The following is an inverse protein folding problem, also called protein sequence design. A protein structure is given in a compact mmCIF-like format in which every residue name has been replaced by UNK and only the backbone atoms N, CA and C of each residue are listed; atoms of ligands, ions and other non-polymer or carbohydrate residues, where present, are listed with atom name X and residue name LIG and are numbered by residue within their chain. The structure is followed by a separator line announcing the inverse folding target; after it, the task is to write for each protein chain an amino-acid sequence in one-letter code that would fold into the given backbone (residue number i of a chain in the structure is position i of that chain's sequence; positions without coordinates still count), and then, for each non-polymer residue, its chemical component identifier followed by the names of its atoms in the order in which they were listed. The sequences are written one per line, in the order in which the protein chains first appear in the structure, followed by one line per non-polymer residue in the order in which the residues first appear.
data_IF_167071584508
#
_entry.id   IF_167071584508
#
_cell.length_a   1.000
_cell.length_b   1.000
_cell.length_c   1.000
_cell.angle_alpha   90.00
_cell.angle_beta   90.00
_cell.angle_gamma   90.00
#
_symmetry.space_group_name_H-M   'P 1'
#
loop_
_entity.id
_entity.type
_entity.pdbx_description
1 polymer ?
#
# COMPACT_ATOMS: atom_id res chain seq x y z
N UNK A 1 14.32 -5.22 -0.06
CA UNK A 1 12.67 -5.54 -0.52
C UNK A 1 12.65 -4.06 -1.56
N UNK A 2 11.54 -4.44 -2.46
CA UNK A 2 11.27 -3.79 -3.33
C UNK A 2 9.96 -2.29 -3.52
N UNK A 3 10.48 -1.48 -3.34
CA UNK A 3 9.74 -0.29 -2.41
C UNK A 3 7.91 -0.08 -3.02
N UNK A 4 7.34 -0.53 -4.33
CA UNK A 4 6.20 -0.94 -3.91
C UNK A 4 5.76 -1.67 -3.17
N UNK A 5 6.37 -3.17 -3.25
CA UNK A 5 6.02 -3.91 -2.20
C UNK A 5 5.61 -3.69 -0.70
N UNK A 6 6.80 -3.03 -0.08
CA UNK A 6 7.20 -2.47 1.05
C UNK A 6 5.70 -1.62 1.77
N UNK A 7 5.62 -0.47 0.77
CA UNK A 7 4.63 0.42 0.68
C UNK A 7 3.27 -0.03 1.12
N UNK A 8 3.02 -1.14 0.17
CA UNK A 8 1.40 -2.06 0.48
C UNK A 8 1.48 -2.97 1.47
N UNK A 9 2.25 -3.67 2.00
CA UNK A 9 2.59 -3.99 3.27
C UNK A 9 2.37 -3.19 4.52
N UNK A 10 2.66 -2.10 4.83
CA UNK A 10 3.02 -1.14 5.88
C UNK A 10 1.00 -0.22 5.57
N UNK A 11 0.95 0.10 4.64
CA UNK A 11 -0.74 0.07 4.42
C UNK A 11 -1.66 -0.62 4.62
N UNK A 12 -1.60 -1.77 3.78
CA UNK A 12 -2.87 -2.57 4.20
C UNK A 12 -2.37 -3.93 5.15
N UNK A 13 -1.39 -3.79 6.52
CA UNK A 13 -0.74 -4.49 7.25
C UNK A 13 -1.61 -4.28 8.60
N UNK A 14 -1.00 -5.06 9.66
CA UNK A 14 -0.77 -4.28 11.17
C UNK A 14 -0.32 -3.33 11.36
N UNK A 15 -1.24 -2.47 11.82
CA UNK A 15 -0.58 -1.21 12.46
C UNK A 15 0.06 -1.34 13.60
N UNK A 16 0.17 -2.66 14.95
CA UNK A 16 0.63 -2.48 15.75
C UNK A 16 2.32 -2.80 15.65
N UNK A 17 2.07 -3.18 14.65
CA UNK A 17 4.08 -3.57 13.69
C UNK A 17 4.22 -2.81 13.02
N UNK A 18 3.93 -1.76 12.29
CA UNK A 18 4.25 -0.49 11.71
C UNK A 18 4.77 0.48 12.79
N UNK A 19 3.95 0.58 14.12
CA UNK A 19 4.54 1.37 15.23
C UNK A 19 5.66 0.88 15.79
N UNK A 20 5.68 -0.59 16.14
CA UNK A 20 6.68 -0.95 16.50
C UNK A 20 8.16 -0.35 15.48
N UNK A 21 8.15 -0.60 14.25
CA UNK A 21 8.77 -0.44 13.54
C UNK A 21 9.66 1.37 13.60
N UNK A 22 8.09 1.59 13.68
CA UNK A 22 8.35 3.04 13.72
C UNK A 22 9.61 4.14 15.11
N UNK A 23 9.12 3.51 16.10
CA UNK A 23 9.37 3.35 17.69
C UNK A 23 10.86 2.66 17.23
N UNK A 24 11.14 2.06 16.78
CA UNK A 24 12.70 1.17 16.20
C UNK A 24 13.74 2.49 15.61
N UNK A 25 13.00 2.99 15.04
CA UNK A 25 13.58 4.00 14.04
C UNK A 25 13.50 5.64 14.41
N UNK A 26 13.01 5.59 15.76
CA UNK A 26 13.13 7.06 16.43
C UNK A 26 13.65 6.71 17.38
N UNK A 27 14.18 5.12 17.79
CA UNK A 27 14.99 5.16 19.19
C UNK A 27 16.28 5.34 18.56
N UNK A 28 16.82 4.93 17.11
CA UNK A 28 17.93 4.32 17.08
C UNK A 28 19.07 5.26 15.87
N UNK A 29 18.15 5.88 15.31
CA UNK A 29 18.05 7.34 14.05
C UNK A 29 18.14 8.49 14.18
N UNK A 30 19.18 9.21 13.55
CA UNK A 30 18.93 10.41 13.44
C UNK A 30 17.98 11.41 12.43
N UNK A 31 16.25 11.83 12.80
CA UNK A 31 15.21 12.01 12.64
C UNK A 31 15.55 13.93 12.46
N UNK A 32 15.24 14.46 11.44
CA UNK A 32 14.62 15.58 10.63
C UNK A 32 13.12 15.35 10.14
N UNK A 33 12.22 15.59 10.39
CA UNK A 33 10.93 16.02 9.71
C UNK A 33 10.49 17.40 9.06
N UNK A 34 10.90 16.92 7.82
CA UNK A 34 11.05 17.92 6.50
C UNK A 34 9.88 18.20 6.06
N UNK A 35 8.94 17.62 6.12
CA UNK A 35 7.10 17.64 5.81
C UNK A 35 6.63 16.92 7.03
N UNK A 36 6.06 17.74 8.15
CA UNK A 36 5.12 17.00 9.00
C UNK A 36 3.72 16.52 8.23
N UNK A 37 2.80 15.57 8.73
CA UNK A 37 1.61 14.85 8.30
C UNK A 37 0.70 16.18 7.66
N UNK A 38 0.45 16.13 6.53
CA UNK A 38 -0.87 17.29 6.08
C UNK A 38 -1.62 16.29 4.62
N UNK A 39 -2.58 16.77 5.05
CA UNK A 39 -3.78 16.13 4.36
C UNK A 39 -3.79 16.99 3.26
N UNK A 40 -3.95 16.09 1.55
CA UNK A 40 -3.76 16.97 0.42
C UNK A 40 -5.28 15.73 -0.74
N UNK A 41 -5.44 16.54 -1.99
CA UNK A 41 -6.38 15.97 -3.08
C UNK A 41 -5.36 15.92 -3.85
N UNK A 42 -5.41 14.81 -4.30
CA UNK A 42 -4.94 13.66 -5.22
C UNK A 42 -6.15 13.58 -6.63
N UNK A 43 -6.17 14.29 -7.62
CA UNK A 43 -6.96 14.01 -8.83
C UNK A 43 -6.83 12.99 -9.15
N UNK A 44 -8.09 11.67 -9.26
CA UNK A 44 -7.64 10.48 -9.71
C UNK A 44 -7.66 10.34 -11.20
N UNK A 45 -7.02 9.76 -11.78
CA UNK A 45 -6.99 9.61 -13.64
C UNK A 45 -7.65 8.45 -13.80
N UNK A 46 -8.44 8.00 -14.87
CA UNK A 46 -9.21 7.00 -15.04
C UNK A 46 -8.80 7.06 -16.41
N UNK A 47 -8.83 5.86 -17.34
CA UNK A 47 -9.17 5.87 -18.64
C UNK A 47 -10.68 5.23 -19.17
N UNK A 48 -11.16 6.28 -20.47
CA UNK A 48 -12.51 5.71 -20.87
C UNK A 48 -12.27 4.53 -21.30
N UNK A 49 -13.15 3.90 -21.26
CA UNK A 49 -13.49 2.08 -21.66
C UNK A 49 -13.08 2.43 -23.15
N UNK A 50 -14.06 3.20 -23.69
CA UNK A 50 -14.19 2.98 -25.13
C UNK A 50 -12.70 3.73 -25.76
N UNK A 51 -12.29 5.03 -25.57
CA UNK A 51 -11.37 5.60 -26.12
C UNK A 51 -10.08 5.54 -25.51
N UNK A 52 -10.04 4.95 -24.51
CA UNK A 52 -8.80 4.92 -24.09
C UNK A 52 -8.31 6.12 -23.41
N UNK A 53 -8.89 7.45 -23.53
CA UNK A 53 -8.62 8.51 -22.95
C UNK A 53 -8.32 8.78 -21.60
N UNK A 54 -7.43 9.54 -21.38
CA UNK A 54 -7.44 10.31 -19.54
C UNK A 54 -8.58 11.02 -19.35
N UNK A 55 -9.54 10.28 -18.55
CA UNK A 55 -10.48 11.48 -17.31
C UNK A 55 -10.35 11.12 -16.01
N UNK A 56 -10.67 12.32 -15.72
CA UNK A 56 -10.58 12.81 -14.05
C UNK A 56 -11.50 12.52 -13.75
N UNK A 57 -11.60 11.77 -12.64
CA UNK A 57 -13.37 11.33 -12.19
C UNK A 57 -13.28 12.36 -11.08
N UNK A 58 -12.65 13.24 -10.48
CA UNK A 58 -12.23 14.08 -9.21
C UNK A 58 -11.50 13.92 -8.08
N UNK A 59 -11.61 13.94 -7.22
CA UNK A 59 -10.44 14.09 -6.26
C UNK A 59 -10.39 13.46 -5.03
N UNK A 60 -8.91 12.40 -4.38
CA UNK A 60 -9.22 11.68 -3.33
C UNK A 60 -8.34 12.23 -2.34
N UNK A 61 -8.88 12.30 -1.51
CA UNK A 61 -8.19 12.84 0.15
C UNK A 61 -6.75 11.62 0.51
N UNK A 62 -5.86 12.16 0.54
CA UNK A 62 -4.50 11.78 1.26
C UNK A 62 -3.65 12.62 2.30
N UNK A 63 -3.17 11.65 3.14
CA UNK A 63 -2.34 12.29 4.17
C UNK A 63 -0.65 12.22 3.23
N UNK A 64 -0.23 12.73 3.31
CA UNK A 64 1.42 12.83 3.22
C UNK A 64 2.47 13.27 3.88
N UNK A 65 3.56 12.73 4.41
CA UNK A 65 4.79 13.10 5.29
C UNK A 65 5.78 12.76 4.66
N UNK A 66 7.22 13.58 5.04
CA UNK A 66 8.37 13.22 4.50
C UNK A 66 9.11 13.93 5.73
N UNK A 67 10.47 12.74 5.57
CA UNK A 67 11.03 12.65 7.20
C UNK A 67 12.62 12.26 6.56
N UNK A 68 13.49 12.54 7.18
CA UNK A 68 14.66 12.17 6.78
C UNK A 68 15.52 11.46 7.70
N UNK A 69 15.48 10.16 7.34
CA UNK A 69 16.55 9.46 8.61
C UNK A 69 18.04 9.12 8.35
N UNK A 70 18.84 9.43 8.94
CA UNK A 70 20.42 9.54 8.83
C UNK A 70 20.62 9.66 7.79
N UNK A 71 20.25 11.04 7.37
CA UNK A 71 20.25 12.31 6.23
C UNK A 71 19.51 11.38 4.59
N UNK A 72 18.74 10.20 4.85
CA UNK A 72 17.94 9.79 3.29
C UNK A 72 16.49 10.02 3.84
N UNK A 73 15.80 10.38 2.55
CA UNK A 73 14.66 10.72 2.37
C UNK A 73 13.64 9.62 2.42
N UNK A 74 12.38 9.34 3.67
CA UNK A 74 11.66 8.64 3.76
C UNK A 74 10.33 9.30 3.18
N UNK A 75 9.57 8.50 2.84
CA UNK A 75 7.85 9.14 2.19
C UNK A 75 6.68 8.39 2.62
N UNK A 76 5.75 9.04 3.35
CA UNK A 76 4.67 7.90 3.56
C UNK A 76 3.47 8.51 2.98
N UNK A 77 2.62 8.25 2.09
CA UNK A 77 1.37 8.74 1.32
C UNK A 77 0.46 7.51 1.59
N UNK A 78 -0.75 8.20 2.14
CA UNK A 78 -2.00 6.95 1.97
C UNK A 78 -3.04 7.82 1.80
N UNK A 79 -4.42 7.48 1.59
CA UNK A 79 -5.71 7.69 0.91
C UNK A 79 -6.00 8.24 2.85
N UNK A 80 -6.88 8.98 2.46
CA UNK A 80 -7.85 9.59 3.92
C UNK A 80 -6.98 10.30 4.87
N UNK A 81 -7.32 10.30 6.24
CA UNK A 81 -6.62 11.33 7.33
C UNK A 81 -6.02 10.27 7.92
N UNK A 82 -4.91 10.02 7.97
CA UNK A 82 -4.10 9.05 9.07
C UNK A 82 -2.61 9.94 9.42
N UNK A 83 -2.53 10.93 9.86
CA UNK A 83 -1.53 12.03 9.96
C UNK A 83 -0.39 10.83 10.78
N UNK A 84 -0.64 9.76 11.73
CA UNK A 84 0.41 9.59 12.36
C UNK A 84 0.74 8.02 11.71
N UNK A 85 -0.21 7.31 10.84
CA UNK A 85 0.65 6.16 10.02
C UNK A 85 1.50 6.93 8.41
N UNK A 86 0.74 8.08 8.45
CA UNK A 86 1.54 8.51 7.34
C UNK A 86 2.93 8.85 7.53
N UNK A 87 2.99 9.39 9.16
CA UNK A 87 4.54 9.62 9.71
C UNK A 87 5.10 8.25 10.03
N UNK A 88 4.58 7.63 10.09
CA UNK A 88 5.09 6.13 10.63
C UNK A 88 5.45 5.27 9.16
N UNK A 89 4.86 5.13 8.10
CA UNK A 89 5.40 4.80 7.18
C UNK A 89 6.27 5.39 6.78
N UNK A 90 6.08 6.96 6.62
CA UNK A 90 7.49 7.69 6.27
C UNK A 90 9.13 7.45 6.88
N UNK A 91 9.03 7.02 8.52
CA UNK A 91 10.26 6.74 9.07
C UNK A 91 10.76 5.41 8.69
N UNK A 92 9.79 4.12 8.73
CA UNK A 92 10.08 3.01 7.69
C UNK A 92 10.88 2.80 6.45
N UNK A 93 10.09 3.77 5.53
CA UNK A 93 10.40 3.96 4.38
C UNK A 93 12.40 4.54 4.21
N UNK A 94 12.27 5.51 5.00
CA UNK A 94 13.41 6.45 5.24
C UNK A 94 14.38 4.83 5.36
N UNK A 95 14.22 4.63 7.06
CA UNK A 95 15.13 3.74 7.32
C UNK A 95 15.44 2.55 6.78
N UNK A 96 14.73 2.11 5.11
CA UNK A 96 14.61 1.48 4.39
C UNK A 96 16.07 2.05 3.60
N UNK A 97 15.67 2.77 3.21
CA UNK A 97 16.57 4.13 1.79
C UNK A 97 18.10 4.15 2.35
N UNK A 98 18.04 4.30 4.09
CA UNK A 98 18.93 4.73 4.97
C UNK A 98 20.14 3.24 5.06
N UNK A 99 19.13 2.21 4.32
CA UNK A 99 19.79 0.87 5.09
C UNK A 99 20.29 0.54 6.50
N UNK A 100 18.96 0.93 7.31
CA UNK A 100 19.54 0.41 8.58
C UNK A 100 19.75 -0.55 9.10
N UNK A 101 20.43 -1.68 9.87
CA UNK A 101 20.33 -2.70 9.91
C UNK A 101 19.65 -3.46 10.51
N UNK A 102 18.84 -2.58 11.36
CA UNK A 102 17.58 -3.19 12.23
C UNK A 102 16.61 -3.71 10.86
N UNK A 103 16.17 -3.04 9.27
CA UNK A 103 15.38 -3.11 8.94
C UNK A 103 15.81 -4.92 8.23
N UNK A 104 16.63 -5.32 8.55
CA UNK A 104 16.84 -7.06 8.13
C UNK A 104 16.23 -8.05 8.96
N UNK A 105 16.29 -7.53 10.20
CA UNK A 105 15.71 -8.33 11.39
C UNK A 105 13.89 -8.55 11.20
N UNK A 106 13.40 -6.87 10.54
CA UNK A 106 11.98 -6.90 9.93
C UNK A 106 11.38 -7.94 8.67
N UNK A 107 12.51 -8.13 8.18
CA UNK A 107 12.30 -8.81 6.85
C UNK A 107 11.20 -10.12 7.03
N UNK A 108 11.27 -11.69 8.05
CA UNK A 108 10.78 -12.30 8.66
C UNK A 108 9.20 -12.02 9.11
N UNK A 109 8.76 -10.55 9.87
CA UNK A 109 7.47 -10.43 10.17
C UNK A 109 6.62 -9.64 8.75
N UNK A 110 7.67 -8.77 8.04
CA UNK A 110 6.88 -8.29 6.89
C UNK A 110 6.08 -8.96 5.87
N UNK A 111 6.94 -10.54 5.54
CA UNK A 111 6.76 -11.91 4.60
C UNK A 111 5.77 -12.31 5.43
N UNK A 112 5.46 -12.51 6.78
CA UNK A 112 4.34 -13.44 7.48
C UNK A 112 2.99 -12.28 7.45
N UNK A 113 3.35 -10.71 7.57
CA UNK A 113 2.18 -9.96 7.15
C UNK A 113 1.78 -10.09 6.08
N UNK A 114 2.58 -9.91 4.94
CA UNK A 114 2.18 -10.08 2.79
C UNK A 114 1.55 -10.98 2.92
N UNK A 115 1.38 -12.47 3.48
CA UNK A 115 1.16 -13.83 3.26
C UNK A 115 0.21 -13.79 4.03
N UNK A 116 -0.35 -13.17 5.37
CA UNK A 116 -1.81 -12.44 6.01
C UNK A 116 -2.42 -12.01 5.23
N UNK A 117 -2.05 -10.62 4.45
CA UNK A 117 -2.92 -9.82 4.03
C UNK A 117 -3.42 -10.31 2.01
N UNK A 118 -2.67 -11.54 1.72
CA UNK A 118 -2.86 -12.64 0.47
C UNK A 118 -4.03 -13.30 0.96
N UNK A 119 -3.95 -13.65 1.90
CA UNK A 119 -5.03 -14.58 2.67
C UNK A 119 -6.22 -14.47 2.98
N UNK A 120 -6.25 -12.80 3.32
CA UNK A 120 -7.61 -12.03 3.67
C UNK A 120 -7.71 -11.81 2.44
N UNK A 121 -7.22 -11.23 1.19
CA UNK A 121 -7.69 -10.48 -0.34
C UNK A 121 -8.35 -12.17 -0.65
N UNK A 122 -7.80 -13.60 -0.82
CA UNK A 122 -8.26 -14.91 -0.97
C UNK A 122 -9.81 -14.97 -0.78
N UNK A 123 -10.03 -15.05 1.06
CA UNK A 123 -10.94 -15.28 1.28
C UNK A 123 -12.03 -14.74 1.18
N UNK A 124 -11.98 -13.27 0.84
CA UNK A 124 -12.79 -12.15 0.20
C UNK A 124 -13.29 -12.20 -0.71
N UNK A 125 -12.63 -12.86 -1.75
CA UNK A 125 -12.27 -13.21 -3.41
C UNK A 125 -13.69 -14.46 -2.91
N UNK A 126 -12.72 -15.44 -2.40
CA UNK A 126 -13.34 -16.95 -1.86
C UNK A 126 -15.11 -16.76 -1.75
N UNK A 127 -15.78 -15.51 -0.68
CA UNK A 127 -16.87 -15.11 -0.65
C UNK A 127 -17.74 -14.90 -1.52
N UNK A 128 -17.58 -13.51 -2.34
CA UNK A 128 -17.73 -13.12 -3.61
C UNK A 128 -17.79 -14.49 -4.64
N UNK A 129 -17.34 -14.94 -4.49
CA UNK A 129 -17.80 -16.60 -5.93
C UNK A 129 -18.84 -16.87 -5.80
N UNK A 130 -19.41 -16.75 -4.97
CA UNK A 130 -20.94 -17.86 -4.47
C UNK A 130 -21.94 -16.11 -5.23
N UNK A 131 -21.37 -15.17 -5.85
CA UNK A 131 -22.74 -14.46 -6.64
C UNK A 131 -22.05 -14.82 -8.36
N UNK A 132 -21.20 -15.62 -8.20
CA UNK A 132 -20.72 -15.82 -10.00
C UNK A 132 -21.70 -16.71 -10.51
N UNK A 133 -22.48 -15.93 -11.36
CA UNK A 133 -23.68 -16.51 -12.29
C UNK A 133 -22.87 -17.34 -13.49
N UNK A 134 -22.99 -18.68 -13.74
CA UNK A 134 -22.60 -19.28 -14.68
C UNK A 134 -23.64 -19.53 -15.60
N UNK A 135 -22.97 -19.10 -17.36
CA UNK A 135 -23.83 -19.43 -18.20
C UNK A 135 -22.94 -20.15 -19.21
N UNK A 136 -23.83 -21.44 -19.49
CA UNK A 136 -23.12 -22.24 -20.59
C UNK A 136 -23.75 -22.11 -21.94
N UNK A 137 -22.68 -21.80 -22.90
CA UNK A 137 -23.15 -21.86 -24.70
C UNK A 137 -23.60 -23.01 -24.73
N UNK A 138 -24.90 -23.26 -25.55
CA UNK A 138 -25.27 -24.40 -26.03
C UNK A 138 -24.07 -24.75 -27.08
N UNK A 139 -23.20 -25.68 -27.54
CA UNK A 139 -22.27 -26.50 -28.92
C UNK A 139 -23.07 -26.17 -30.06
N UNK A 140 -22.76 -25.82 -30.97
CA UNK A 140 -22.99 -25.46 -32.25
C UNK A 140 -24.15 -26.94 -32.48
N UNK A 141 -25.13 -25.52 -32.79
CA UNK A 141 -26.47 -26.43 -33.67
C UNK A 141 -25.86 -26.71 -35.37
N UNK A 142 -24.70 -26.59 -36.02
CA UNK A 142 -24.23 -26.65 -37.19
C UNK A 142 -23.95 -27.94 -37.71
N UNK A 143 -24.31 -29.03 -38.10
CA UNK A 143 -23.82 -29.99 -38.67
C UNK A 143 -25.35 -30.94 -39.29
N UNK A 144 -26.42 -29.89 -39.49
CA UNK A 144 -27.21 -30.90 -40.83
C UNK A 144 -26.29 -30.54 -41.70
N UNK A 145 -25.85 -32.03 -42.07
CA UNK A 145 -25.86 -32.32 -43.76
C UNK A 145 -27.03 -32.76 -44.07
#
# INVERSE_FOLDING_TARGET
MRKARLTKILIEGNRELLEQFATQVEAFADLNLERSPRTGLVMMKTRDSVSRQPFYTGEVLVTECVVQVNGHYGMGVLMGEEPQKAYQIALVDGAFNAKLPITEAWLPALEKEEQYIKQKQQKEITRLSGSRVNFDTMEDYNAKS
#
